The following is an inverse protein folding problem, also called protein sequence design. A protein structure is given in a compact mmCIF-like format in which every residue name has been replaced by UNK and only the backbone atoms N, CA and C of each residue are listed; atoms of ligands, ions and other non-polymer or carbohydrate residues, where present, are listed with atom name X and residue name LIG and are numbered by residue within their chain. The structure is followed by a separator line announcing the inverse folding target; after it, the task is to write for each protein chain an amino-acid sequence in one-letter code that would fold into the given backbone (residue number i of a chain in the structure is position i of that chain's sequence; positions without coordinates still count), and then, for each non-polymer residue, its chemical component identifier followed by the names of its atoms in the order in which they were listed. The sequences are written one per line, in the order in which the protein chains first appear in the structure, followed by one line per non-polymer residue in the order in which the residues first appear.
data_IF_095428698590
#
_entry.id   IF_095428698590
#
_cell.length_a   1.000
_cell.length_b   1.000
_cell.length_c   1.000
_cell.angle_alpha   90.00
_cell.angle_beta   90.00
_cell.angle_gamma   90.00
#
_symmetry.space_group_name_H-M   'P 1'
#
loop_
_entity.id
_entity.type
_entity.pdbx_description
1 polymer ?
#
# COMPACT_ATOMS: atom_id res chain seq x y z
N UNK A 1 9.24 2.42 -59.49
CA UNK A 1 10.77 2.76 -59.50
C UNK A 1 11.35 2.11 -59.06
N UNK A 2 11.95 1.23 -59.20
CA UNK A 2 13.06 -0.06 -60.44
C UNK A 2 13.99 0.87 -59.52
N UNK A 3 14.81 0.22 -58.60
CA UNK A 3 16.12 -0.25 -59.41
C UNK A 3 17.18 0.37 -58.90
N UNK A 4 18.17 -0.07 -58.02
CA UNK A 4 19.92 -0.20 -58.38
C UNK A 4 20.74 0.71 -57.80
N UNK A 5 21.72 0.12 -57.03
CA UNK A 5 23.41 -0.07 -57.76
C UNK A 5 24.01 0.63 -56.80
N UNK A 6 24.89 0.34 -55.67
CA UNK A 6 26.16 0.49 -55.44
C UNK A 6 26.98 0.37 -56.98
N UNK A 7 28.13 0.62 -56.70
CA UNK A 7 29.45 0.37 -56.23
C UNK A 7 30.71 1.36 -56.37
N UNK A 8 31.81 1.74 -55.79
CA UNK A 8 33.03 2.56 -56.33
C UNK A 8 34.13 2.29 -55.35
N UNK A 9 34.64 1.21 -55.98
CA UNK A 9 36.62 0.70 -55.24
C UNK A 9 37.36 1.55 -55.28
N UNK A 10 38.72 1.08 -54.64
CA UNK A 10 39.96 1.26 -55.11
C UNK A 10 40.89 1.31 -54.20
N UNK A 11 41.87 -0.02 -53.67
CA UNK A 11 43.40 -0.16 -53.79
C UNK A 11 44.29 0.60 -52.74
N UNK A 12 45.30 0.25 -52.53
CA UNK A 12 46.04 -0.97 -52.79
C UNK A 12 46.97 -1.45 -51.51
N UNK A 13 47.26 -2.70 -50.81
CA UNK A 13 48.13 -3.63 -51.41
C UNK A 13 48.54 -4.69 -50.11
N UNK A 14 49.18 -4.90 -50.16
CA UNK A 14 49.51 -6.73 -51.25
C UNK A 14 50.48 -7.33 -50.38
N UNK A 15 50.91 -8.82 -50.28
CA UNK A 15 51.18 -9.82 -50.39
C UNK A 15 52.34 -10.05 -48.80
N UNK A 16 52.89 -11.14 -48.72
CA UNK A 16 51.95 -12.50 -48.84
C UNK A 16 53.20 -13.65 -47.81
N UNK A 17 52.56 -14.55 -47.73
CA UNK A 17 52.96 -16.11 -48.09
C UNK A 17 54.46 -16.65 -47.93
N UNK A 18 55.07 -17.02 -46.26
CA UNK A 18 54.65 -18.76 -46.61
C UNK A 18 55.80 -19.11 -45.16
N UNK A 19 55.27 -19.54 -44.26
CA UNK A 19 55.71 -21.74 -44.61
C UNK A 19 56.70 -21.90 -44.26
N UNK A 20 57.52 -22.74 -42.91
CA UNK A 20 58.39 -23.99 -43.67
C UNK A 20 59.01 -24.20 -42.05
N UNK A 21 59.12 -25.47 -41.77
CA UNK A 21 59.06 -26.11 -40.14
C UNK A 21 61.06 -26.53 -40.27
N UNK A 22 61.39 -26.68 -39.00
CA UNK A 22 61.98 -27.79 -38.66
C UNK A 22 63.33 -27.88 -37.27
N UNK A 23 63.45 -28.12 -36.64
CA UNK A 23 64.27 -28.60 -36.03
C UNK A 23 65.34 -27.53 -34.55
N UNK A 24 65.62 -27.26 -33.37
CA UNK A 24 65.76 -28.13 -32.65
C UNK A 24 66.90 -28.23 -31.53
N UNK A 25 66.40 -27.58 -30.70
CA UNK A 25 67.56 -28.16 -29.41
C UNK A 25 66.69 -27.95 -27.85
N UNK A 26 67.31 -29.31 -27.74
CA UNK A 26 67.43 -29.45 -26.15
C UNK A 26 68.15 -28.57 -25.34
N UNK A 27 67.46 -27.82 -24.22
CA UNK A 27 68.13 -28.28 -22.66
C UNK A 27 67.22 -28.17 -22.05
N UNK A 28 67.97 -29.34 -21.25
CA UNK A 28 67.16 -29.77 -19.89
C UNK A 28 67.43 -28.76 -18.56
N UNK A 29 66.59 -28.55 -17.92
CA UNK A 29 66.75 -28.50 -16.26
C UNK A 29 66.39 -27.03 -15.60
N UNK A 30 65.36 -26.90 -15.68
CA UNK A 30 64.85 -25.84 -14.70
C UNK A 30 63.60 -26.20 -13.95
N UNK A 31 63.37 -26.21 -12.74
CA UNK A 31 62.47 -26.52 -11.73
C UNK A 31 61.97 -26.06 -11.53
N UNK A 32 60.66 -25.85 -12.96
CA UNK A 32 59.09 -25.39 -12.47
C UNK A 32 58.94 -26.18 -10.98
N UNK A 33 58.26 -25.38 -10.44
CA UNK A 33 57.16 -25.68 -9.31
C UNK A 33 56.28 -24.63 -10.28
N UNK A 34 55.64 -25.90 -11.10
CA UNK A 34 54.15 -25.29 -11.40
C UNK A 34 53.14 -25.20 -10.19
N UNK A 35 53.01 -23.85 -9.73
CA UNK A 35 51.98 -23.46 -8.75
C UNK A 35 50.62 -24.20 -9.90
N UNK A 36 50.10 -25.29 -9.43
CA UNK A 36 48.65 -26.20 -9.82
C UNK A 36 47.82 -24.42 -9.29
N UNK A 37 47.17 -24.09 -10.45
CA UNK A 37 46.15 -22.83 -10.31
C UNK A 37 45.17 -23.55 -8.98
N UNK A 38 45.07 -22.63 -8.18
CA UNK A 38 44.03 -23.26 -6.64
C UNK A 38 42.92 -23.17 -7.29
N UNK A 39 42.12 -24.07 -7.34
CA UNK A 39 40.64 -24.39 -7.75
C UNK A 39 39.95 -23.24 -7.67
N UNK A 40 39.64 -22.23 -8.72
CA UNK A 40 38.58 -21.47 -8.03
C UNK A 40 37.35 -22.23 -7.84
N UNK A 41 36.68 -22.04 -6.21
CA UNK A 41 35.79 -22.59 -5.73
C UNK A 41 34.81 -21.69 -6.74
N UNK A 42 34.05 -23.00 -7.55
CA UNK A 42 32.78 -22.63 -8.35
C UNK A 42 31.82 -22.29 -7.07
N UNK A 43 31.68 -20.68 -6.93
CA UNK A 43 30.77 -20.49 -5.62
C UNK A 43 29.71 -20.19 -6.62
N UNK A 44 28.32 -21.21 -6.43
CA UNK A 44 27.22 -21.44 -7.38
C UNK A 44 26.78 -19.90 -6.72
N UNK A 45 26.08 -19.33 -7.78
CA UNK A 45 25.69 -17.81 -7.80
C UNK A 45 24.28 -18.00 -7.06
N UNK A 46 23.78 -17.31 -6.27
CA UNK A 46 22.92 -16.95 -5.15
C UNK A 46 22.07 -17.09 -5.98
N UNK A 47 20.98 -17.68 -5.94
CA UNK A 47 19.63 -17.44 -6.10
C UNK A 47 18.86 -16.86 -5.35
N UNK A 48 18.63 -15.26 -5.80
CA UNK A 48 17.39 -14.28 -5.05
C UNK A 48 16.15 -14.74 -5.73
N UNK A 49 14.87 -15.06 -4.60
CA UNK A 49 14.19 -15.08 -4.27
C UNK A 49 13.12 -13.53 -4.87
N UNK A 50 12.08 -13.69 -4.79
CA UNK A 50 11.34 -12.22 -4.61
C UNK A 50 11.24 -12.40 -3.14
N UNK A 51 10.97 -10.94 -2.80
CA UNK A 51 10.41 -10.66 -1.28
C UNK A 51 8.83 -10.81 -1.42
N UNK A 52 8.47 -12.11 -0.37
CA UNK A 52 6.57 -11.87 -0.16
C UNK A 52 6.25 -10.83 0.28
N UNK A 53 5.25 -10.12 -1.01
CA UNK A 53 4.34 -8.84 -0.80
C UNK A 53 3.70 -9.31 1.19
N UNK A 54 4.04 -8.45 1.74
CA UNK A 54 3.32 -8.37 2.73
C UNK A 54 2.41 -6.70 3.07
N UNK A 55 2.23 -6.64 4.06
CA UNK A 55 0.74 -5.47 4.26
C UNK A 55 1.07 -5.54 5.82
N UNK A 56 0.70 -4.01 6.29
CA UNK A 56 0.81 -3.26 7.56
C UNK A 56 -0.28 -3.30 7.67
N UNK A 57 -1.41 -3.71 8.58
CA UNK A 57 -2.30 -2.96 9.23
C UNK A 57 -2.41 -2.65 10.26
N UNK A 58 -3.72 -1.06 10.39
CA UNK A 58 -3.70 -0.02 11.36
C UNK A 58 -5.19 -0.41 11.27
N UNK A 59 -5.73 -0.18 13.13
CA UNK A 59 -7.12 0.52 13.32
C UNK A 59 -7.35 1.61 14.29
N UNK A 60 -7.75 2.64 13.80
CA UNK A 60 -8.29 3.57 14.67
C UNK A 60 -9.52 4.01 15.13
N UNK A 61 -9.93 3.38 16.43
CA UNK A 61 -11.42 3.91 16.75
C UNK A 61 -11.12 4.53 17.85
N UNK A 62 -12.23 5.69 17.15
CA UNK A 62 -12.71 6.79 17.87
C UNK A 62 -14.14 7.58 18.72
N UNK A 63 -13.50 7.74 20.14
CA UNK A 63 -14.91 7.69 20.59
C UNK A 63 -15.13 8.97 20.41
N UNK A 64 -16.42 9.58 20.00
CA UNK A 64 -16.77 10.67 19.77
C UNK A 64 -17.43 11.53 21.16
N UNK A 65 -17.31 12.66 21.08
CA UNK A 65 -18.26 13.65 22.65
C UNK A 65 -19.21 14.16 22.36
N UNK A 66 -20.26 14.29 23.23
CA UNK A 66 -21.12 14.44 22.93
C UNK A 66 -22.66 13.99 22.27
N UNK A 67 -22.29 12.58 22.35
CA UNK A 67 -23.38 11.43 22.03
C UNK A 67 -24.54 11.23 23.03
N UNK A 68 -25.50 10.92 22.82
CA UNK A 68 -26.36 11.19 23.39
C UNK A 68 -26.93 9.26 23.47
N UNK A 69 -27.28 8.99 25.16
CA UNK A 69 -27.60 7.38 25.07
C UNK A 69 -29.12 7.46 25.21
N UNK A 70 -29.59 6.31 24.20
CA UNK A 70 -30.88 5.75 24.41
C UNK A 70 -31.06 4.44 24.89
N UNK A 71 -31.60 4.36 25.97
CA UNK A 71 -31.91 3.79 26.61
C UNK A 71 -33.22 2.61 26.63
N UNK A 72 -33.68 1.79 26.60
CA UNK A 72 -34.94 0.88 26.72
C UNK A 72 -35.87 1.10 28.35
N UNK A 73 -36.98 2.35 27.36
CA UNK A 73 -37.56 2.49 28.14
C UNK A 73 -38.20 1.45 29.82
N UNK A 74 -38.62 0.21 29.25
CA UNK A 74 -39.67 -0.38 30.37
C UNK A 74 -39.24 -1.94 29.89
N UNK A 75 -39.88 -3.11 31.24
CA UNK A 75 -39.05 -4.60 31.27
C UNK A 75 -38.03 -4.60 31.84
N UNK A 76 -37.57 -5.97 31.62
CA UNK A 76 -36.47 -6.49 31.01
C UNK A 76 -35.21 -5.52 30.43
N UNK A 77 -35.76 -5.47 29.21
CA UNK A 77 -34.96 -4.68 28.35
C UNK A 77 -34.07 -3.37 29.43
N UNK A 78 -34.97 -2.50 29.98
CA UNK A 78 -34.87 -1.48 30.63
C UNK A 78 -33.61 -1.96 31.76
N UNK A 79 -33.86 -3.04 32.36
CA UNK A 79 -33.35 -3.64 33.73
C UNK A 79 -31.77 -4.37 33.21
N UNK A 80 -31.95 -4.62 32.28
CA UNK A 80 -30.32 -5.21 30.77
C UNK A 80 -29.54 -3.92 31.03
N UNK A 81 -30.36 -2.71 30.49
CA UNK A 81 -30.01 -1.67 30.15
C UNK A 81 -28.93 -0.68 31.46
N UNK A 82 -30.18 -0.73 32.25
CA UNK A 82 -29.58 0.23 33.22
C UNK A 82 -28.82 -0.89 34.15
N UNK A 83 -28.61 -1.85 34.46
CA UNK A 83 -27.28 -2.93 35.25
C UNK A 83 -26.25 -3.31 34.29
N UNK A 84 -25.95 -3.27 33.39
CA UNK A 84 -25.51 -3.93 32.39
C UNK A 84 -24.75 -3.13 31.19
N UNK A 85 -25.90 -2.27 30.53
CA UNK A 85 -25.61 -1.76 29.31
C UNK A 85 -25.64 -1.63 27.75
N UNK A 86 -26.34 -3.25 28.05
CA UNK A 86 -26.09 -4.45 27.10
C UNK A 86 -27.01 -3.92 25.78
N UNK A 87 -28.06 -2.98 26.06
CA UNK A 87 -29.06 -2.84 25.43
C UNK A 87 -28.78 -0.90 25.47
N UNK A 88 -28.27 -0.39 25.53
CA UNK A 88 -27.96 0.69 25.62
C UNK A 88 -27.60 1.05 24.31
N UNK A 89 -28.17 1.99 23.38
CA UNK A 89 -27.20 3.04 22.13
C UNK A 89 -26.91 3.87 22.10
N UNK A 90 -25.74 4.29 21.86
CA UNK A 90 -25.23 5.82 21.64
C UNK A 90 -25.74 6.26 20.32
N UNK A 91 -26.11 7.57 20.38
CA UNK A 91 -26.44 8.51 19.25
C UNK A 91 -25.48 9.72 18.99
N UNK A 92 -24.31 9.42 18.46
CA UNK A 92 -23.59 10.75 18.23
C UNK A 92 -24.15 11.92 17.54
N UNK A 93 -23.22 12.93 18.30
CA UNK A 93 -24.07 14.42 17.77
C UNK A 93 -24.05 14.64 15.94
N UNK A 94 -23.00 14.06 15.20
CA UNK A 94 -22.72 14.56 14.47
C UNK A 94 -23.91 13.78 13.38
N UNK A 95 -24.62 14.66 12.47
CA UNK A 95 -25.38 14.19 11.56
C UNK A 95 -24.65 13.31 10.46
N UNK A 96 -25.19 12.52 9.53
CA UNK A 96 -24.19 11.81 8.06
C UNK A 96 -23.75 12.69 7.41
N UNK A 97 -24.68 14.06 7.23
CA UNK A 97 -24.57 15.50 6.06
C UNK A 97 -22.91 15.76 6.82
N UNK A 98 -23.02 16.23 8.10
CA UNK A 98 -22.00 17.05 8.70
C UNK A 98 -20.78 16.13 9.18
N UNK A 99 -20.81 14.74 9.46
CA UNK A 99 -19.45 13.73 9.21
C UNK A 99 -19.25 14.02 7.67
N UNK A 100 -20.21 13.66 6.78
CA UNK A 100 -19.52 13.99 5.48
C UNK A 100 -18.53 15.37 5.13
N UNK A 101 -19.19 16.46 5.81
CA UNK A 101 -18.39 17.47 5.47
C UNK A 101 -16.88 17.77 5.75
N UNK A 102 -17.19 17.21 7.36
CA UNK A 102 -15.62 17.34 7.83
C UNK A 102 -14.81 16.20 7.53
N UNK A 103 -15.48 15.00 7.23
CA UNK A 103 -14.98 14.22 6.56
C UNK A 103 -13.65 14.12 5.60
N UNK A 104 -14.57 15.27 4.66
CA UNK A 104 -14.02 15.50 3.40
C UNK A 104 -12.86 16.08 3.64
N UNK A 105 -12.77 17.20 4.24
CA UNK A 105 -11.95 18.23 4.70
C UNK A 105 -10.19 17.74 5.53
N UNK A 106 -11.04 16.49 6.39
CA UNK A 106 -9.51 15.19 6.65
C UNK A 106 -9.26 14.81 5.66
N UNK A 107 -10.13 14.19 4.68
CA UNK A 107 -9.45 13.77 3.38
C UNK A 107 -8.75 14.31 2.21
N UNK A 108 -9.01 15.60 2.32
CA UNK A 108 -8.14 16.61 1.93
C UNK A 108 -7.12 17.24 2.13
N UNK A 109 -6.98 17.20 3.52
CA UNK A 109 -5.61 17.75 4.45
C UNK A 109 -5.01 16.42 4.70
N UNK A 110 -5.75 14.91 4.24
CA UNK A 110 -4.35 13.94 4.24
C UNK A 110 -3.70 13.25 2.90
N UNK A 111 -4.56 14.08 1.92
CA UNK A 111 -4.23 14.00 0.46
C UNK A 111 -4.69 12.22 0.16
N UNK A 112 -5.89 12.09 0.56
CA UNK A 112 -6.97 10.80 0.10
C UNK A 112 -8.01 11.57 -0.76
N UNK A 113 -7.47 11.92 -2.05
CA UNK A 113 -8.64 12.57 -3.10
C UNK A 113 -9.17 11.15 -4.07
N UNK A 114 -8.01 9.93 -4.06
CA UNK A 114 -8.73 8.70 -5.07
C UNK A 114 -9.18 8.40 -4.38
N UNK A 115 -11.13 8.31 -4.34
CA UNK A 115 -11.94 7.52 -3.62
C UNK A 115 -12.56 6.19 -4.71
N UNK A 116 -12.59 5.15 -3.79
CA UNK A 116 -12.41 3.67 -4.72
C UNK A 116 -14.21 3.40 -4.00
N UNK A 117 -14.57 3.62 -3.28
CA UNK A 117 -15.89 3.84 -3.06
C UNK A 117 -16.51 4.79 -1.84
N UNK A 118 -18.11 4.53 -1.75
CA UNK A 118 -18.57 5.38 -1.06
C UNK A 118 -20.29 4.08 -0.41
N UNK A 119 -20.21 3.59 0.40
CA UNK A 119 -21.03 2.78 0.91
C UNK A 119 -21.93 3.73 2.36
N UNK A 120 -23.70 3.53 1.90
CA UNK A 120 -24.61 4.38 2.94
C UNK A 120 -25.45 3.19 3.56
N UNK A 121 -24.90 2.73 4.62
CA UNK A 121 -26.15 1.92 4.84
C UNK A 121 -26.61 -0.29 3.96
N UNK A 122 -24.73 0.20 3.50
CA UNK A 122 -25.26 -0.98 2.41
C UNK A 122 -25.14 -0.64 1.16
N UNK A 123 -25.94 0.29 0.88
CA UNK A 123 -26.41 0.60 -0.54
C UNK A 123 -24.83 1.37 -0.76
N UNK A 124 -24.21 0.86 -2.13
CA UNK A 124 -22.67 1.55 -2.95
C UNK A 124 -23.40 2.81 -3.38
N UNK A 125 -23.31 3.75 -3.13
CA UNK A 125 -23.68 5.11 -3.42
C UNK A 125 -22.21 6.13 -4.41
N UNK A 126 -21.50 5.47 -4.52
CA UNK A 126 -20.15 5.53 -5.42
C UNK A 126 -19.35 4.85 -5.39
N UNK A 127 -18.92 4.74 -6.72
CA UNK A 127 -17.87 3.58 -6.52
C UNK A 127 -16.54 4.18 -8.13
N UNK A 128 -15.33 4.19 -8.06
CA UNK A 128 -14.22 4.59 -8.69
C UNK A 128 -15.34 4.00 -10.18
N UNK A 129 -14.76 4.52 -11.24
CA UNK A 129 -14.47 4.31 -12.86
C UNK A 129 -13.44 4.21 -13.17
N UNK A 130 -13.70 3.15 -14.71
CA UNK A 130 -12.24 3.11 -15.14
C UNK A 130 -11.44 4.78 -16.02
N UNK A 131 -12.58 5.60 -15.85
CA UNK A 131 -11.60 7.09 -16.03
C UNK A 131 -12.01 7.92 -14.74
N UNK A 132 -10.77 8.11 -13.91
CA UNK A 132 -10.15 8.50 -13.23
C UNK A 132 -10.33 10.13 -13.33
N UNK A 133 -11.31 10.62 -13.25
CA UNK A 133 -11.21 12.15 -13.01
C UNK A 133 -10.28 13.23 -12.49
N UNK A 134 -9.97 14.01 -13.13
CA UNK A 134 -9.22 15.23 -11.58
C UNK A 134 -10.51 15.21 -10.18
N UNK A 135 -11.52 14.90 -10.40
CA UNK A 135 -12.39 15.61 -9.16
C UNK A 135 -12.82 14.86 -8.54
N UNK A 136 -12.32 13.53 -8.51
CA UNK A 136 -13.01 12.11 -8.27
C UNK A 136 -13.68 12.63 -6.29
N UNK A 137 -13.19 12.97 -5.52
CA UNK A 137 -13.40 13.27 -4.42
C UNK A 137 -14.64 13.82 -4.32
N UNK A 138 -14.39 15.25 -5.45
CA UNK A 138 -15.79 16.07 -5.52
C UNK A 138 -17.15 15.32 -5.54
N UNK A 139 -16.97 15.01 -6.68
CA UNK A 139 -17.76 14.04 -7.43
C UNK A 139 -18.66 13.32 -6.23
N UNK A 140 -17.81 11.82 -5.55
CA UNK A 140 -18.03 11.25 -4.75
C UNK A 140 -18.61 11.65 -3.27
N UNK A 141 -18.04 12.84 -3.11
CA UNK A 141 -19.23 13.88 -2.28
C UNK A 141 -20.40 14.14 -2.24
N UNK A 142 -20.62 14.88 -3.87
CA UNK A 142 -21.74 15.31 -3.92
C UNK A 142 -22.77 14.05 -4.13
N UNK A 143 -22.72 12.47 -4.45
CA UNK A 143 -23.27 11.64 -4.66
C UNK A 143 -23.76 11.14 -3.19
N UNK A 144 -23.02 11.61 -2.47
CA UNK A 144 -23.28 10.58 -0.72
C UNK A 144 -24.20 11.54 -0.02
N UNK A 145 -23.66 13.08 -0.18
CA UNK A 145 -24.76 14.06 -0.23
C UNK A 145 -25.93 14.07 -0.75
N UNK A 146 -26.22 13.95 -1.98
CA UNK A 146 -27.50 13.27 -2.39
C UNK A 146 -28.02 12.83 -1.83
N UNK A 147 -27.22 11.35 -1.38
CA UNK A 147 -28.23 10.71 -0.91
C UNK A 147 -28.69 10.47 0.21
N UNK A 148 -27.39 11.10 0.69
CA UNK A 148 -28.28 11.46 2.16
C UNK A 148 -29.42 12.46 2.23
N UNK A 149 -29.20 13.31 1.95
CA UNK A 149 -30.80 14.39 1.58
C UNK A 149 -31.65 13.61 1.64
N UNK A 150 -31.75 12.72 0.93
CA UNK A 150 -32.99 11.31 0.67
C UNK A 150 -32.96 10.35 1.20
N UNK A 151 -32.36 10.12 2.24
CA UNK A 151 -32.47 9.19 3.12
C UNK A 151 -32.16 9.85 4.96
N UNK A 152 -33.18 10.40 5.34
CA UNK A 152 -32.76 11.61 6.84
C UNK A 152 -32.30 10.41 7.97
N UNK A 153 -33.28 9.14 7.80
CA UNK A 153 -33.06 7.97 8.64
C UNK A 153 -31.98 7.07 8.45
N UNK A 154 -31.09 7.54 7.43
CA UNK A 154 -29.44 6.65 7.45
C UNK A 154 -28.36 6.43 8.31
N UNK A 155 -27.83 5.80 8.97
CA UNK A 155 -26.85 5.31 10.03
C UNK A 155 -25.66 5.04 9.76
N UNK A 156 -25.37 4.72 8.48
CA UNK A 156 -23.83 4.00 8.23
C UNK A 156 -23.49 4.80 7.61
N UNK A 157 -22.10 5.07 7.22
CA UNK A 157 -21.53 5.51 6.01
C UNK A 157 -20.03 5.17 6.25
N UNK A 158 -19.31 4.53 4.84
CA UNK A 158 -18.16 3.62 4.56
C UNK A 158 -17.58 4.61 3.37
N UNK A 159 -16.14 4.88 3.50
CA UNK A 159 -15.77 5.47 2.54
C UNK A 159 -14.21 4.67 2.60
N UNK A 160 -14.31 4.54 1.39
CA UNK A 160 -12.78 3.67 0.90
C UNK A 160 -12.13 4.46 -0.09
N UNK A 161 -10.52 5.26 0.58
CA UNK A 161 -9.99 6.02 -0.26
C UNK A 161 -8.56 5.42 -0.49
N UNK A 162 -7.45 5.68 -1.31
CA UNK A 162 -6.13 5.25 -1.84
C UNK A 162 -5.69 6.95 -1.68
N UNK A 163 -4.85 6.47 -0.64
CA UNK A 163 -3.41 7.40 -0.47
C UNK A 163 -1.62 7.00 -0.87
N UNK A 164 -0.63 7.86 -0.76
CA UNK A 164 0.25 7.08 -0.37
C UNK A 164 1.24 8.31 0.27
N UNK A 165 2.19 7.50 1.08
CA UNK A 165 3.05 8.46 1.86
C UNK A 165 4.23 9.06 1.00
N UNK A 166 4.67 10.58 1.36
CA UNK A 166 5.38 10.96 0.54
C UNK A 166 6.89 10.55 1.25
N UNK A 167 7.54 10.07 1.63
CA UNK A 167 8.95 9.81 2.20
C UNK A 167 10.10 9.32 1.29
N UNK A 168 11.17 8.62 1.80
CA UNK A 168 12.01 8.08 0.99
C UNK A 168 11.39 6.88 -0.14
N UNK A 169 11.54 6.84 -0.80
CA UNK A 169 11.02 5.82 -1.69
C UNK A 169 11.10 4.27 -1.22
N UNK A 170 12.34 4.04 -0.13
CA UNK A 170 12.32 2.55 0.92
C UNK A 170 11.34 2.52 1.76
N UNK A 171 10.67 3.68 2.19
CA UNK A 171 9.93 4.44 3.33
C UNK A 171 8.44 4.39 2.85
N UNK A 172 8.41 4.71 1.55
CA UNK A 172 7.06 4.89 1.32
C UNK A 172 5.88 4.07 1.09
N UNK A 173 5.08 3.80 1.63
CA UNK A 173 3.94 3.19 1.52
C UNK A 173 2.67 3.48 0.72
N UNK A 174 2.28 2.60 -0.29
CA UNK A 174 0.60 3.06 -0.87
C UNK A 174 -0.34 2.74 0.19
N UNK A 175 -1.31 3.48 0.80
CA UNK A 175 -2.31 3.28 1.35
C UNK A 175 -3.75 2.93 1.45
N UNK A 176 -4.26 1.81 1.34
CA UNK A 176 -5.88 2.08 1.59
C UNK A 176 -6.38 2.09 2.71
N UNK A 177 -7.31 3.29 2.93
CA UNK A 177 -7.98 3.69 4.39
C UNK A 177 -9.55 3.81 4.12
N UNK A 178 -10.13 2.89 5.09
CA UNK A 178 -11.38 2.79 5.09
C UNK A 178 -11.80 3.67 5.95
N UNK A 179 -12.91 4.06 6.35
CA UNK A 179 -13.37 5.04 7.08
C UNK A 179 -15.12 4.42 7.55
N UNK A 180 -15.13 3.94 8.79
CA UNK A 180 -16.51 3.51 8.99
C UNK A 180 -17.49 5.23 9.68
N UNK A 181 -18.37 5.59 9.36
CA UNK A 181 -18.72 6.27 10.58
C UNK A 181 -20.60 5.50 10.97
N UNK A 182 -21.18 5.47 12.45
CA UNK A 182 -22.55 5.29 12.94
C UNK A 182 -22.94 6.55 13.63
N UNK A 183 -23.89 6.73 13.21
CA UNK A 183 -25.02 7.72 13.46
C UNK A 183 -25.03 7.14 15.10
N UNK A 184 -25.89 6.05 14.95
CA UNK A 184 -26.19 5.33 16.26
C UNK A 184 -25.57 3.80 16.20
N UNK A 185 -25.19 3.27 17.62
CA UNK A 185 -24.27 2.45 17.57
C UNK A 185 -24.70 1.60 19.00
N UNK A 186 -24.39 0.49 19.50
CA UNK A 186 -23.82 0.33 20.65
C UNK A 186 -23.05 0.71 21.47
N UNK A 187 -22.94 0.98 22.86
CA UNK A 187 -22.82 1.82 23.69
C UNK A 187 -21.24 1.48 24.24
N UNK A 188 -20.60 1.96 24.02
CA UNK A 188 -19.17 1.74 24.34
C UNK A 188 -18.51 1.40 23.23
N UNK A 189 -18.84 1.32 21.66
CA UNK A 189 -18.18 1.18 20.49
C UNK A 189 -18.14 2.45 19.81
N UNK A 190 -16.89 2.34 19.00
CA UNK A 190 -16.56 3.40 18.19
C UNK A 190 -17.94 3.77 17.57
N UNK A 191 -17.49 5.12 17.66
CA UNK A 191 -18.74 6.03 16.51
C UNK A 191 -18.15 6.03 14.77
N UNK A 192 -16.69 6.14 15.36
CA UNK A 192 -16.10 6.22 13.75
C UNK A 192 -14.68 5.09 14.00
N UNK A 193 -14.60 4.90 12.98
CA UNK A 193 -13.20 3.56 12.88
C UNK A 193 -11.97 3.75 11.92
N UNK A 194 -10.77 4.12 11.84
CA UNK A 194 -10.18 4.40 10.43
C UNK A 194 -9.33 2.69 10.31
N UNK A 195 -9.76 2.11 9.20
CA UNK A 195 -9.04 1.08 8.92
C UNK A 195 -7.93 1.43 7.78
N UNK A 196 -6.61 1.56 8.10
CA UNK A 196 -5.21 1.14 7.20
C UNK A 196 -5.00 0.32 6.69
N UNK A 197 -4.51 0.05 5.37
CA UNK A 197 -3.69 -0.80 4.40
C UNK A 197 -2.73 -0.33 4.38
N UNK A 198 -1.47 -0.42 4.45
CA UNK A 198 -0.34 -0.23 4.36
C UNK A 198 0.53 -1.27 3.24
N UNK A 199 0.85 -1.01 1.84
CA UNK A 199 1.80 -1.75 1.36
C UNK A 199 3.29 -1.40 1.09
N UNK A 200 4.54 -1.50 1.34
CA UNK A 200 5.57 -0.81 0.83
C UNK A 200 5.49 -0.59 -0.74
N UNK A 201 5.82 0.87 -1.38
CA UNK A 201 5.92 1.06 -2.69
C UNK A 201 6.41 0.11 -3.60
N UNK A 202 7.83 -0.11 -2.97
CA UNK A 202 8.60 -0.79 -3.66
C UNK A 202 8.33 -2.62 -3.57
N UNK A 203 7.23 -2.85 -3.59
CA UNK A 203 6.79 -4.18 -3.60
C UNK A 203 5.78 -3.83 -4.47
N UNK A 204 4.74 -2.92 -4.77
CA UNK A 204 4.02 -2.78 -6.33
C UNK A 204 4.17 -2.21 -7.39
N UNK A 205 3.57 -2.74 -8.44
CA UNK A 205 3.97 -2.44 -9.79
C UNK A 205 4.35 -1.26 -10.01
N UNK A 206 4.60 -0.62 -11.19
CA UNK A 206 4.06 1.05 -10.82
C UNK A 206 3.75 0.88 -12.17
N UNK A 207 2.68 2.35 -12.54
CA UNK A 207 1.82 2.22 -13.60
C UNK A 207 2.31 2.15 -14.94
N UNK A 208 3.35 2.16 -15.74
CA UNK A 208 4.22 1.96 -16.50
C UNK A 208 5.16 1.19 -16.46
N UNK A 209 5.48 0.40 -15.65
CA UNK A 209 6.01 -0.62 -15.74
C UNK A 209 5.79 -2.30 -15.92
N UNK A 210 6.56 -2.44 -16.80
CA UNK A 210 6.49 -3.93 -17.50
C UNK A 210 6.96 -5.02 -16.44
N UNK A 211 6.07 -5.96 -16.86
CA UNK A 211 6.09 -7.44 -15.81
C UNK A 211 8.28 -7.58 -15.50
N UNK A 212 8.31 -7.91 -16.78
CA UNK A 212 9.91 -7.90 -16.81
C UNK A 212 10.89 -7.08 -15.25
N UNK A 213 10.73 -5.67 -15.86
CA UNK A 213 11.32 -4.77 -14.94
C UNK A 213 10.67 -4.79 -13.32
N UNK A 214 9.56 -5.21 -13.39
CA UNK A 214 9.43 -5.07 -12.37
C UNK A 214 9.81 -6.29 -11.28
N UNK A 215 10.19 -7.41 -11.95
CA UNK A 215 10.62 -9.04 -11.57
C UNK A 215 11.74 -8.74 -11.46
N UNK A 216 12.73 -7.86 -12.25
CA UNK A 216 14.37 -7.14 -11.88
C UNK A 216 14.30 -6.07 -10.85
N UNK A 217 13.40 -5.37 -10.37
CA UNK A 217 13.86 -4.67 -9.53
C UNK A 217 13.30 -5.36 -7.65
N UNK A 218 12.45 -6.55 -8.00
CA UNK A 218 12.03 -7.31 -6.88
C UNK A 218 13.26 -8.04 -6.93
N UNK A 219 13.63 -8.77 -7.58
CA UNK A 219 15.13 -9.25 -7.32
C UNK A 219 16.13 -8.61 -6.87
N UNK A 220 16.54 -7.07 -7.38
CA UNK A 220 17.55 -6.33 -6.81
C UNK A 220 17.28 -6.23 -5.42
N UNK A 221 15.86 -6.17 -5.23
CA UNK A 221 15.62 -5.57 -3.26
C UNK A 221 16.00 -6.89 -2.60
N UNK A 222 15.62 -8.18 -3.30
CA UNK A 222 15.97 -9.20 -2.70
C UNK A 222 17.34 -9.08 -2.18
N UNK A 223 18.30 -8.71 -3.56
CA UNK A 223 20.24 -8.65 -3.39
C UNK A 223 20.06 -7.91 -2.35
N UNK A 224 19.18 -6.93 -2.21
CA UNK A 224 19.62 -5.43 -1.40
C UNK A 224 19.45 -5.79 0.38
N UNK A 225 18.55 -6.81 0.38
CA UNK A 225 18.12 -7.63 1.63
C UNK A 225 17.99 -8.77 1.74
N UNK A 226 19.47 -9.26 1.43
CA UNK A 226 20.17 -11.01 1.77
C UNK A 226 20.28 -11.22 2.91
N UNK A 227 20.37 -9.95 3.72
CA UNK A 227 20.93 -10.67 5.32
C UNK A 227 19.53 -10.75 6.01
N UNK A 228 19.32 -11.29 7.01
CA UNK A 228 18.13 -11.81 7.93
C UNK A 228 18.15 -10.12 8.42
N UNK A 229 19.45 -9.46 9.23
CA UNK A 229 19.23 -7.94 9.75
C UNK A 229 18.62 -6.94 8.53
N UNK A 230 19.19 -6.97 7.61
CA UNK A 230 18.58 -5.73 6.43
C UNK A 230 17.26 -5.92 6.39
N UNK A 231 16.69 -7.47 6.30
CA UNK A 231 15.25 -7.71 5.95
C UNK A 231 14.71 -6.81 7.25
N UNK A 232 14.65 -7.45 8.28
CA UNK A 232 14.27 -6.72 9.53
C UNK A 232 14.26 -5.01 9.80
N UNK A 233 15.53 -4.53 9.19
CA UNK A 233 15.68 -3.21 9.35
C UNK A 233 14.66 -2.48 8.58
N UNK A 234 14.21 -2.98 7.19
CA UNK A 234 13.74 -2.95 6.26
C UNK A 234 11.97 -2.97 7.03
N UNK A 235 11.41 -4.10 7.30
CA UNK A 235 10.09 -4.27 7.51
C UNK A 235 10.36 -3.22 9.06
N UNK A 236 10.86 -3.21 10.00
CA UNK A 236 10.93 -1.62 11.13
C UNK A 236 10.81 -0.43 10.39
N UNK A 237 11.27 -0.21 9.37
CA UNK A 237 11.45 1.06 8.51
C UNK A 237 9.73 1.31 7.92
N UNK A 238 9.16 0.13 7.74
CA UNK A 238 7.79 0.56 7.17
C UNK A 238 6.76 0.10 8.20
N UNK A 239 7.22 -0.65 9.37
CA UNK A 239 6.43 -0.53 10.25
C UNK A 239 6.28 0.83 10.94
N UNK A 240 7.40 1.14 11.59
CA UNK A 240 7.79 2.90 12.00
C UNK A 240 6.94 3.99 11.24
N UNK A 241 6.97 3.96 9.79
CA UNK A 241 6.16 4.65 8.40
C UNK A 241 4.32 4.67 9.08
N UNK A 242 3.93 3.15 8.93
CA UNK A 242 2.62 3.21 9.67
C UNK A 242 2.42 3.98 10.68
N UNK A 243 3.26 3.69 11.50
CA UNK A 243 2.71 4.46 13.30
C UNK A 243 3.05 6.20 13.27
N UNK A 244 3.80 6.58 12.28
CA UNK A 244 3.49 8.17 12.13
C UNK A 244 2.58 8.33 11.17
N UNK A 245 2.35 7.80 10.26
CA UNK A 245 0.57 8.06 8.99
C UNK A 245 -0.51 7.97 10.48
N UNK A 246 -0.55 7.08 11.92
CA UNK A 246 -1.75 6.63 12.05
C UNK A 246 -1.86 7.74 13.41
N UNK A 247 -0.21 8.25 14.01
CA UNK A 247 -0.75 9.56 14.90
C UNK A 247 -0.80 10.40 14.03
N UNK A 248 -0.51 10.59 12.80
CA UNK A 248 -0.94 11.77 11.70
C UNK A 248 -2.42 11.86 11.83
N UNK A 249 -3.10 11.11 11.30
CA UNK A 249 -4.78 10.47 11.16
C UNK A 249 -5.28 11.26 12.10
N UNK A 250 -5.10 10.80 13.11
CA UNK A 250 -5.08 10.72 14.69
C UNK A 250 -5.70 12.54 15.14
N UNK A 251 -4.40 13.48 14.90
CA UNK A 251 -4.10 14.63 14.73
C UNK A 251 -5.08 15.43 14.16
N UNK A 252 -5.49 14.78 12.41
CA UNK A 252 -6.13 15.46 11.69
C UNK A 252 -7.91 14.89 12.00
N UNK A 253 -7.80 14.20 12.57
CA UNK A 253 -9.68 13.64 12.94
C UNK A 253 -9.48 14.84 14.46
N UNK A 254 -8.51 14.71 15.35
CA UNK A 254 -9.15 16.07 16.16
C UNK A 254 -9.11 17.32 16.15
N UNK A 255 -8.73 18.01 14.59
CA UNK A 255 -8.88 18.93 14.49
C UNK A 255 -10.28 19.37 13.76
N UNK A 256 -11.39 18.32 13.63
CA UNK A 256 -12.85 18.19 12.60
C UNK A 256 -13.81 17.93 13.85
N UNK A 257 -13.20 16.87 14.46
CA UNK A 257 -14.23 15.91 15.27
C UNK A 257 -13.66 16.25 16.96
N UNK A 258 -15.09 16.00 17.56
CA UNK A 258 -14.66 16.56 19.44
C UNK A 258 -14.22 14.87 19.96
N UNK A 259 -12.99 14.74 20.00
CA UNK A 259 -12.78 12.99 20.08
C UNK A 259 -12.87 13.16 21.21
N UNK A 260 -13.35 12.26 22.42
CA UNK A 260 -13.48 11.80 23.51
C UNK A 260 -11.49 11.02 24.38
N UNK A 261 -11.73 10.00 23.20
CA UNK A 261 -10.58 9.00 23.55
C UNK A 261 -10.26 8.25 22.53
N UNK A 262 -9.27 7.49 21.71
CA UNK A 262 -8.59 7.09 20.94
C UNK A 262 -8.10 5.87 21.18
N UNK A 263 -8.80 4.44 20.59
CA UNK A 263 -8.29 2.91 20.67
C UNK A 263 -7.30 2.79 19.09
N UNK A 264 -6.10 2.72 19.29
CA UNK A 264 -4.95 2.31 18.77
C UNK A 264 -4.78 1.03 18.24
N UNK A 265 -4.62 0.44 17.56
CA UNK A 265 -3.94 -1.02 16.84
C UNK A 265 -3.43 -1.59 16.07
N UNK A 266 -2.56 -2.11 15.37
CA UNK A 266 -1.47 -2.11 14.54
C UNK A 266 -0.93 -3.29 14.63
N UNK A 267 -1.41 -4.52 13.06
CA UNK A 267 -0.45 -5.68 13.44
C UNK A 267 0.02 -5.28 11.74
N UNK A 268 1.32 -6.69 11.62
CA UNK A 268 1.55 -6.76 10.01
C UNK A 268 1.01 -8.51 9.66
N UNK A 269 0.48 -8.40 8.67
CA UNK A 269 0.54 -9.18 8.04
C UNK A 269 1.03 -10.42 7.20
N UNK A 270 1.81 -10.93 7.50
CA UNK A 270 3.20 -11.86 6.99
C UNK A 270 2.30 -12.81 5.62
N UNK A 271 0.95 -12.78 5.59
CA UNK A 271 0.72 -13.57 4.26
C UNK A 271 -0.79 -12.52 3.69
N UNK A 272 -0.70 -11.81 2.83
CA UNK A 272 -1.41 -11.51 1.97
C UNK A 272 -2.12 -12.85 1.28
N UNK A 273 -3.76 -12.89 1.62
CA UNK A 273 -4.10 -14.04 1.31
C UNK A 273 -4.75 -13.63 -0.07
N UNK A 274 -4.70 -14.82 -1.39
CA UNK A 274 -4.61 -14.44 -2.68
C UNK A 274 -5.12 -13.67 -2.92
N UNK A 275 -6.42 -12.96 -2.16
CA UNK A 275 -8.07 -12.34 -2.56
C UNK A 275 -7.51 -10.76 -3.40
N UNK A 276 -6.51 -10.46 -2.70
CA UNK A 276 -6.79 -8.32 -2.43
C UNK A 276 -5.45 -8.20 -4.08
N UNK A 277 -4.36 -9.11 -4.72
CA UNK A 277 -3.82 -9.08 -6.08
C UNK A 277 -5.07 -9.37 -6.76
N UNK A 278 -5.86 -10.11 -6.82
CA UNK A 278 -6.83 -10.26 -8.01
C UNK A 278 -7.66 -8.64 -8.62
N UNK A 279 -7.80 -7.96 -7.64
CA UNK A 279 -8.84 -6.81 -7.62
C UNK A 279 -8.27 -5.95 -9.15
N UNK A 280 -6.65 -5.54 -8.47
CA UNK A 280 -6.39 -4.85 -9.49
C UNK A 280 -6.31 -4.96 -11.04
N UNK A 281 -6.56 -6.59 -11.71
CA UNK A 281 -6.35 -6.42 -13.00
C UNK A 281 -7.67 -5.80 -14.37
#
# INVERSE_FOLDING_TARGET
MTDCSAPGAHCAGGVGFSGGVTSGVYTSGGGHRRKVPRNRRYVKPKQYEPIDPFALTGRLAFHLKGNQVEQPHEGLAQWFSSRFGILSKQVEKYSLEEFLEKFSRFLKETLLENILAIEIDYYSVYKDRKDKSLNDLDNAIAAARDYVSHHKDANKILISALGKTKLEPRKDLHLTVESQYYRRHGSGKPGMELYLTGVPSILLPRKKETNYEYKAREIELSKNLNKPRKRKDFMKGSERTLEIVMKDYVNHVKKFFDVDSVESLWKREDHLGMGLVKQNR
#
